data_IF_212774370999
#
_entry.id   IF_212774370999
#
_cell.length_a   1.000
_cell.length_b   1.000
_cell.length_c   1.000
_cell.angle_alpha   90.00
_cell.angle_beta   90.00
_cell.angle_gamma   90.00
#
_symmetry.space_group_name_H-M   'P 1'
#
loop_
_entity.id
_entity.type
_entity.pdbx_description
1 polymer ?
#
# COMPACT_ATOMS: atom_id res chain seq x y z
N UNK A 1 -25.91 -21.11 -24.67
CA UNK A 1 -24.91 -20.39 -23.70
C UNK A 1 -25.14 -19.48 -23.30
N UNK A 2 -25.99 -19.64 -21.76
CA UNK A 2 -26.53 -18.73 -21.06
C UNK A 2 -25.47 -17.07 -20.96
N UNK A 3 -26.23 -16.30 -21.15
CA UNK A 3 -25.97 -14.74 -21.13
C UNK A 3 -25.04 -14.65 -19.69
N UNK A 4 -25.54 -15.52 -18.72
CA UNK A 4 -23.86 -15.26 -17.70
C UNK A 4 -22.49 -15.71 -17.97
N UNK A 5 -22.58 -16.88 -19.02
CA UNK A 5 -21.40 -17.54 -19.45
C UNK A 5 -20.55 -16.41 -20.24
N UNK A 6 -21.51 -15.54 -20.75
CA UNK A 6 -20.90 -15.28 -22.05
C UNK A 6 -19.99 -13.89 -21.31
N UNK A 7 -20.90 -13.32 -20.58
CA UNK A 7 -20.30 -12.21 -19.31
C UNK A 7 -18.97 -12.73 -18.49
N UNK A 8 -18.95 -13.82 -18.15
CA UNK A 8 -18.20 -14.00 -17.30
C UNK A 8 -16.74 -14.65 -18.25
N UNK A 9 -16.90 -15.02 -19.39
CA UNK A 9 -16.18 -15.35 -19.88
C UNK A 9 -14.96 -13.80 -20.51
N UNK A 10 -16.20 -12.66 -20.91
CA UNK A 10 -15.60 -11.71 -20.94
C UNK A 10 -14.87 -10.77 -20.28
N UNK A 11 -15.40 -10.93 -18.82
CA UNK A 11 -14.25 -10.71 -17.85
C UNK A 11 -13.70 -11.24 -17.41
N UNK A 12 -12.71 -12.43 -17.81
CA UNK A 12 -12.05 -13.35 -17.27
C UNK A 12 -11.31 -12.66 -18.82
N UNK A 13 -11.54 -12.46 -20.22
CA UNK A 13 -10.25 -12.35 -20.75
C UNK A 13 -10.03 -11.07 -20.46
N UNK A 14 -10.52 -10.05 -19.96
CA UNK A 14 -10.17 -8.85 -19.36
C UNK A 14 -9.17 -9.04 -18.29
N UNK A 15 -9.51 -9.74 -17.57
CA UNK A 15 -8.34 -10.28 -16.03
C UNK A 15 -7.20 -10.80 -17.05
N UNK A 16 -7.23 -11.45 -17.71
CA UNK A 16 -6.40 -11.90 -18.46
C UNK A 16 -5.15 -11.41 -18.97
N UNK A 17 -6.03 -10.42 -20.16
CA UNK A 17 -5.15 -9.72 -20.71
C UNK A 17 -4.67 -8.70 -19.98
N UNK A 18 -5.07 -7.83 -19.50
CA UNK A 18 -4.94 -6.96 -17.54
C UNK A 18 -3.39 -7.92 -17.22
N UNK A 19 -3.57 -8.99 -16.75
CA UNK A 19 -2.15 -9.68 -16.06
C UNK A 19 -1.13 -9.85 -16.98
N UNK A 20 -1.11 -9.88 -18.08
CA UNK A 20 -0.53 -10.17 -19.28
C UNK A 20 0.12 -8.92 -19.36
N UNK A 21 -0.42 -7.77 -19.10
CA UNK A 21 -0.09 -6.10 -20.21
C UNK A 21 1.03 -5.89 -18.03
N UNK A 22 0.52 -6.03 -17.13
CA UNK A 22 1.20 -6.40 -15.86
C UNK A 22 2.80 -6.81 -15.93
N UNK A 23 2.40 -8.22 -16.78
CA UNK A 23 3.84 -8.73 -16.40
C UNK A 23 5.49 -8.18 -17.62
N UNK A 24 4.06 -7.46 -19.00
CA UNK A 24 5.07 -7.15 -19.66
C UNK A 24 5.52 -5.83 -19.82
N UNK A 25 4.79 -4.55 -18.25
CA UNK A 25 5.40 -3.45 -18.00
C UNK A 25 6.50 -3.70 -16.84
N UNK A 26 6.41 -4.74 -16.46
CA UNK A 26 7.59 -5.20 -15.34
C UNK A 26 8.81 -5.15 -16.10
N UNK A 27 9.04 -6.06 -17.28
CA UNK A 27 9.59 -6.55 -18.24
C UNK A 27 10.37 -5.30 -18.89
N UNK A 28 9.45 -4.52 -19.43
CA UNK A 28 9.47 -3.13 -19.66
C UNK A 28 10.69 -2.43 -19.54
N UNK A 29 9.89 -2.17 -17.57
CA UNK A 29 10.19 -1.27 -17.02
C UNK A 29 11.93 -1.69 -16.85
N UNK A 30 12.29 -2.47 -16.55
CA UNK A 30 13.50 -3.18 -16.05
C UNK A 30 14.52 -2.72 -17.22
N UNK A 31 13.98 -3.41 -18.40
CA UNK A 31 14.82 -3.28 -19.81
C UNK A 31 14.66 -1.91 -20.25
N UNK A 32 13.93 -0.77 -20.26
CA UNK A 32 14.00 0.56 -20.46
C UNK A 32 15.23 1.07 -19.35
N UNK A 33 16.09 0.34 -18.31
CA UNK A 33 16.64 0.95 -17.42
C UNK A 33 16.00 2.08 -16.56
N UNK A 34 14.72 1.88 -16.39
CA UNK A 34 14.18 3.06 -15.48
C UNK A 34 13.81 2.46 -14.09
N UNK A 35 14.28 1.23 -13.46
CA UNK A 35 15.04 0.11 -12.36
C UNK A 35 15.85 -0.60 -12.81
N UNK A 36 16.94 -0.92 -11.75
CA UNK A 36 17.90 -2.22 -11.57
C UNK A 36 16.98 -3.20 -10.72
N UNK A 37 16.03 -2.87 -10.05
CA UNK A 37 14.91 -3.95 -9.15
C UNK A 37 13.80 -2.98 -9.48
N UNK A 38 12.69 -4.00 -9.65
CA UNK A 38 11.51 -3.66 -9.99
C UNK A 38 11.03 -2.55 -9.03
N UNK A 39 10.35 -1.15 -9.72
CA UNK A 39 10.02 -0.41 -9.01
C UNK A 39 8.77 -0.38 -10.02
N UNK A 40 7.40 -0.31 -9.50
CA UNK A 40 6.59 -0.05 -9.91
C UNK A 40 6.03 1.63 -10.23
N UNK A 41 5.44 1.79 -11.63
CA UNK A 41 5.73 3.24 -12.31
C UNK A 41 5.35 4.26 -11.35
N UNK A 42 4.38 4.22 -10.11
CA UNK A 42 4.44 4.95 -9.71
C UNK A 42 4.51 5.05 -8.41
N UNK A 43 5.74 4.56 -8.26
CA UNK A 43 7.30 5.09 -7.24
C UNK A 43 7.81 6.19 -8.15
N UNK A 44 8.11 5.80 -9.80
CA UNK A 44 9.07 7.10 -10.63
C UNK A 44 8.51 8.23 -11.08
N UNK A 45 7.34 8.65 -10.31
CA UNK A 45 6.26 9.69 -10.34
C UNK A 45 6.97 11.19 -9.53
N UNK A 46 7.82 11.03 -8.74
CA UNK A 46 8.61 11.64 -8.10
C UNK A 46 7.67 11.45 -6.93
N UNK A 47 8.46 12.58 -5.79
CA UNK A 47 8.21 13.24 -3.92
C UNK A 47 6.77 13.71 -4.09
N UNK A 48 5.54 13.79 -4.99
CA UNK A 48 4.56 14.71 -4.41
C UNK A 48 3.84 14.08 -3.20
N UNK A 49 3.30 14.90 -2.47
CA UNK A 49 2.23 14.83 -1.63
C UNK A 49 1.17 13.49 -1.76
N UNK A 50 0.96 13.69 -2.81
CA UNK A 50 -0.59 12.49 -3.68
C UNK A 50 0.23 11.40 -3.21
N UNK A 51 1.59 11.18 -3.93
CA UNK A 51 2.17 9.87 -4.18
C UNK A 51 2.49 9.16 -2.78
N UNK A 52 2.86 10.06 -1.27
CA UNK A 52 3.36 9.74 -0.19
C UNK A 52 2.80 10.31 1.03
N UNK A 53 1.49 10.72 0.52
CA UNK A 53 0.93 11.18 1.51
C UNK A 53 0.75 11.35 2.89
N UNK A 54 1.46 9.80 3.08
CA UNK A 54 1.42 9.65 4.50
C UNK A 54 2.50 10.62 5.59
N UNK A 55 3.73 11.11 4.52
CA UNK A 55 4.73 11.79 4.99
C UNK A 55 4.18 13.32 5.28
N UNK A 56 3.22 13.78 5.18
CA UNK A 56 2.49 15.15 6.08
C UNK A 56 2.12 14.49 7.02
N UNK A 57 2.09 13.37 7.87
CA UNK A 57 1.75 13.17 8.98
C UNK A 57 3.26 12.59 9.85
N UNK A 58 3.81 12.86 9.36
CA UNK A 58 5.37 12.41 9.96
C UNK A 58 6.04 13.99 10.01
N UNK A 59 5.99 14.49 11.54
CA UNK A 59 6.52 15.25 12.58
C UNK A 59 7.84 15.80 11.98
N UNK A 60 8.61 16.35 12.20
CA UNK A 60 10.13 16.49 12.32
C UNK A 60 10.56 16.11 13.19
N UNK A 61 10.46 15.88 14.87
CA UNK A 61 11.33 15.42 16.02
C UNK A 61 10.34 13.98 16.17
N UNK A 62 9.23 13.25 15.04
CA UNK A 62 8.63 11.86 15.15
C UNK A 62 9.35 11.12 15.46
N UNK A 63 9.40 10.01 16.58
CA UNK A 63 10.24 8.56 16.67
C UNK A 63 9.09 7.62 15.18
N UNK A 64 9.16 7.01 14.31
CA UNK A 64 8.56 6.52 13.32
C UNK A 64 8.70 4.44 13.40
N UNK A 65 7.68 3.98 13.59
CA UNK A 65 7.66 2.75 13.21
C UNK A 65 7.16 2.40 11.79
N UNK A 66 8.04 1.61 11.51
CA UNK A 66 7.64 1.37 9.65
C UNK A 66 7.21 -0.47 9.75
N UNK A 67 5.96 -0.88 9.75
CA UNK A 67 5.83 -2.19 9.54
C UNK A 67 5.25 -2.72 8.61
N UNK A 68 5.98 -3.95 8.24
CA UNK A 68 5.92 -4.35 7.12
C UNK A 68 6.80 -3.51 5.94
N UNK A 69 7.96 -3.19 6.48
CA UNK A 69 8.61 -2.01 5.76
C UNK A 69 8.93 -2.50 4.20
N UNK A 70 9.69 -3.72 4.48
CA UNK A 70 10.47 -4.08 2.93
C UNK A 70 11.21 -3.78 2.41
N UNK A 71 11.22 -3.54 1.28
CA UNK A 71 13.06 -2.68 1.13
C UNK A 71 13.38 -1.53 2.03
N UNK A 72 12.20 -0.89 2.63
CA UNK A 72 12.68 0.26 3.22
C UNK A 72 12.67 1.59 2.65
N UNK A 73 11.88 1.77 1.45
CA UNK A 73 11.26 2.59 0.63
C UNK A 73 10.64 3.96 1.45
N UNK A 74 9.74 3.37 2.02
CA UNK A 74 8.89 4.42 2.82
C UNK A 74 10.04 4.37 4.19
N UNK A 75 10.14 3.80 4.52
CA UNK A 75 11.25 4.07 5.91
C UNK A 75 12.14 4.93 5.90
N UNK A 76 13.09 5.20 4.36
CA UNK A 76 14.10 5.55 4.29
C UNK A 76 13.64 7.55 3.97
N UNK A 77 12.09 7.21 3.20
CA UNK A 77 11.65 8.38 3.01
C UNK A 77 11.28 9.34 4.10
N UNK A 78 10.70 8.60 5.20
CA UNK A 78 10.28 9.36 6.17
C UNK A 78 11.38 9.66 7.29
N UNK A 79 12.92 9.12 7.18
CA UNK A 79 13.79 9.32 7.94
C UNK A 79 14.35 10.18 7.31
N UNK A 80 14.22 11.03 5.74
CA UNK A 80 14.62 12.31 5.92
C UNK A 80 13.86 13.50 6.24
N UNK A 81 12.74 12.94 7.12
CA UNK A 81 11.86 14.06 7.59
C UNK A 81 11.72 14.08 9.27
N UNK A 82 12.03 12.75 9.82
CA UNK A 82 11.82 12.94 11.35
C UNK A 82 12.77 12.52 12.25
N UNK A 83 13.13 12.14 13.26
CA UNK A 83 13.81 11.96 14.17
C UNK A 83 14.72 10.62 14.16
N UNK A 84 14.01 9.42 14.23
CA UNK A 84 14.36 8.30 13.41
C UNK A 84 13.60 7.42 13.27
N UNK A 85 13.64 6.49 12.23
CA UNK A 85 12.67 5.19 11.52
C UNK A 85 13.18 4.27 12.52
N UNK A 86 12.51 3.08 12.81
CA UNK A 86 12.75 1.69 12.99
C UNK A 86 11.73 0.91 11.93
N UNK A 87 11.94 0.17 10.94
CA UNK A 87 11.80 -0.36 9.97
C UNK A 87 11.64 -1.83 10.85
N UNK A 88 10.66 -3.00 10.14
CA UNK A 88 10.22 -3.80 10.85
C UNK A 88 9.44 -4.53 9.57
N UNK A 89 10.35 -6.20 9.16
CA UNK A 89 9.54 -7.10 8.43
C UNK A 89 10.12 -8.71 8.31
N UNK A 90 9.64 -9.52 7.61
CA UNK A 90 9.28 -10.77 7.98
C UNK A 90 10.66 -11.22 6.63
N UNK A 91 10.67 -10.31 6.01
CA UNK A 91 11.75 -10.71 4.50
C UNK A 91 13.18 -10.48 4.65
N UNK A 92 13.94 -11.36 5.11
CA UNK A 92 15.61 -10.68 4.98
C UNK A 92 16.24 -9.85 3.90
N UNK A 93 15.81 -11.21 2.76
CA UNK A 93 16.03 -10.67 1.61
C UNK A 93 15.92 -8.73 1.15
N UNK A 94 14.59 -8.39 1.44
CA UNK A 94 13.71 -7.10 1.82
C UNK A 94 14.97 -6.25 2.35
N UNK A 95 14.59 -6.40 3.73
CA UNK A 95 15.39 -5.78 4.86
C UNK A 95 17.23 -5.64 4.38
N UNK A 96 17.78 -6.48 3.74
CA UNK A 96 19.60 -6.48 3.21
C UNK A 96 19.01 -5.21 1.97
N UNK A 97 18.44 -5.27 1.15
CA UNK A 97 17.74 -4.03 0.00
C UNK A 97 17.92 -2.84 1.00
N UNK A 98 16.51 -2.75 2.30
CA UNK A 98 16.63 -1.79 2.76
C UNK A 98 18.10 -1.43 3.87
N UNK A 99 19.11 -2.16 3.98
CA UNK A 99 20.25 -2.14 4.55
C UNK A 99 21.21 -1.55 4.01
N UNK A 100 21.52 -1.53 2.58
CA UNK A 100 22.23 -1.37 1.38
C UNK A 100 21.83 0.15 1.08
N UNK A 101 20.65 0.62 1.04
CA UNK A 101 20.01 1.41 0.71
C UNK A 101 20.43 3.03 1.82
N UNK A 102 20.26 2.34 2.87
CA UNK A 102 20.37 3.33 4.33
C UNK A 102 21.81 4.06 4.47
N UNK A 103 22.98 3.45 3.74
CA UNK A 103 23.92 3.78 3.73
C UNK A 103 24.24 5.20 3.11
N UNK A 104 23.71 5.03 2.14
CA UNK A 104 23.46 6.14 1.05
C UNK A 104 23.20 7.72 1.49
N UNK A 105 22.12 6.97 2.43
CA UNK A 105 21.58 8.56 3.50
C UNK A 105 22.91 9.23 3.90
N UNK A 106 22.44 10.80 4.30
CA UNK A 106 23.91 11.40 4.69
C UNK A 106 23.54 11.60 6.41
N UNK A 107 22.26 10.95 6.82
CA UNK A 107 22.22 10.46 8.10
C UNK A 107 21.46 9.52 8.67
N UNK A 108 22.03 8.62 9.52
CA UNK A 108 21.50 6.99 9.47
C UNK A 108 20.74 6.72 10.58
N UNK A 109 19.66 7.73 10.41
CA UNK A 109 18.48 7.48 11.43
C UNK A 109 17.45 6.55 11.19
N UNK A 110 17.54 5.85 10.39
CA UNK A 110 16.87 4.67 10.44
C UNK A 110 17.49 2.90 10.63
N UNK A 111 17.31 2.30 11.55
CA UNK A 111 17.10 0.81 11.82
C UNK A 111 16.26 -0.03 11.05
N UNK A 112 16.82 -1.17 11.14
CA UNK A 112 16.16 -2.49 10.51
C UNK A 112 16.29 -3.42 11.14
N UNK A 113 15.22 -4.45 11.24
CA UNK A 113 15.28 -5.46 11.59
C UNK A 113 14.15 -6.86 11.58
N UNK A 114 14.42 -8.12 11.51
CA UNK A 114 13.55 -8.93 11.22
C UNK A 114 12.62 -9.65 12.66
N UNK A 115 11.39 -9.82 11.71
CA UNK A 115 10.65 -10.39 12.28
C UNK A 115 9.53 -11.66 12.02
N UNK A 116 8.57 -11.95 12.38
CA UNK A 116 7.72 -12.77 11.89
C UNK A 116 6.52 -11.64 12.29
N UNK A 117 5.82 -10.89 12.03
CA UNK A 117 4.29 -10.15 12.45
C UNK A 117 3.12 -10.92 12.52
N UNK A 118 3.54 -12.17 11.77
CA UNK A 118 2.22 -13.17 12.80
C UNK A 118 2.47 -13.54 14.51
N UNK A 119 3.54 -13.19 14.75
CA UNK A 119 3.84 -13.51 16.33
C UNK A 119 4.00 -12.42 16.84
N UNK A 120 3.70 -11.08 16.45
CA UNK A 120 3.56 -10.20 16.75
C UNK A 120 5.30 -9.20 16.52
N UNK A 121 4.69 -7.77 17.52
CA UNK A 121 5.88 -6.93 16.83
C UNK A 121 6.92 -6.37 18.22
N UNK A 122 8.55 -7.29 18.05
CA UNK A 122 9.01 -7.05 19.28
C UNK A 122 9.63 -5.81 19.21
N UNK A 123 8.84 -4.78 19.78
CA UNK A 123 9.28 -3.53 19.96
C UNK A 123 8.43 -3.20 21.41
N UNK A 124 9.23 -2.31 22.15
CA UNK A 124 8.59 -1.74 23.62
C UNK A 124 7.40 -0.79 22.90
N UNK A 125 6.32 -0.93 24.12
CA UNK A 125 5.39 -0.19 23.93
C UNK A 125 5.58 1.73 24.25
N UNK A 126 4.15 2.41 23.76
CA UNK A 126 4.83 3.82 23.98
C UNK A 126 5.76 4.55 23.45
N UNK A 127 6.42 4.14 22.39
CA UNK A 127 7.61 4.58 22.05
C UNK A 127 7.42 5.63 20.50
N UNK A 128 6.47 5.02 19.85
CA UNK A 128 6.08 5.92 18.08
C UNK A 128 5.24 6.75 18.19
N UNK A 129 5.16 8.17 17.76
CA UNK A 129 4.84 9.13 17.53
C UNK A 129 3.62 8.87 16.32
N UNK A 130 3.81 7.97 15.54
CA UNK A 130 3.45 6.93 14.20
C UNK A 130 3.79 5.96 13.64
N UNK A 131 3.10 5.35 13.14
CA UNK A 131 3.16 3.77 12.89
C UNK A 131 3.05 3.80 11.11
N UNK A 132 3.57 3.60 10.25
CA UNK A 132 3.27 3.24 9.47
C UNK A 132 3.23 1.70 8.89
N UNK A 133 1.75 1.74 8.63
CA UNK A 133 1.41 0.48 8.31
C UNK A 133 0.63 0.23 6.59
N UNK A 134 1.67 0.18 5.55
CA UNK A 134 1.04 0.44 4.18
C UNK A 134 0.84 -0.77 3.50
N UNK A 135 0.14 -1.19 2.91
CA UNK A 135 -0.30 -2.57 2.15
C UNK A 135 0.46 -3.71 3.00
N UNK A 136 -0.14 -3.86 4.18
CA UNK A 136 0.64 -5.21 4.97
C UNK A 136 -0.52 -5.82 5.85
N UNK A 137 -1.93 -5.03 5.99
CA UNK A 137 -2.78 -5.88 6.91
C UNK A 137 -3.49 -6.77 6.06
N UNK A 138 -3.39 -6.70 4.53
CA UNK A 138 -4.17 -7.35 4.09
C UNK A 138 -3.37 -8.99 3.72
N UNK A 139 -1.86 -8.93 3.77
CA UNK A 139 -1.37 -10.13 3.94
C UNK A 139 -0.92 -10.91 5.08
N UNK A 140 -1.58 -10.40 6.06
CA UNK A 140 -1.34 -10.90 7.76
C UNK A 140 -2.64 -11.67 7.62
N UNK A 141 -2.65 -13.34 8.72
CA UNK A 141 -3.33 -13.65 9.62
C UNK A 141 -4.40 -13.52 10.24
N UNK A 142 -2.78 -12.83 11.52
CA UNK A 142 -3.22 -12.64 12.99
C UNK A 142 -3.51 -11.20 12.93
N UNK A 143 -4.31 -10.20 11.93
CA UNK A 143 -4.75 -8.91 12.17
C UNK A 143 -4.91 -7.95 13.42
N UNK A 144 -5.66 -9.05 14.03
CA UNK A 144 -6.29 -8.70 16.02
C UNK A 144 -4.90 -8.87 16.17
N UNK A 145 -3.90 -9.62 16.57
CA UNK A 145 -2.46 -9.13 17.10
C UNK A 145 -1.70 -8.25 16.87
N UNK A 146 -1.38 -8.13 15.08
CA UNK A 146 -0.72 -7.19 14.50
C UNK A 146 -1.06 -5.81 15.18
N UNK A 147 -2.76 -5.18 15.50
CA UNK A 147 -3.53 -4.35 14.84
C UNK A 147 -3.32 -3.73 17.17
N UNK A 148 -3.53 -4.72 17.51
CA UNK A 148 -2.99 -4.55 18.81
C UNK A 148 -1.82 -4.50 19.73
N UNK A 149 -0.71 -4.57 19.13
CA UNK A 149 0.66 -4.52 18.91
C UNK A 149 1.30 -3.42 18.29
N UNK A 150 0.28 -2.93 17.17
CA UNK A 150 0.61 -1.77 17.14
C UNK A 150 -0.06 -0.17 17.39
N UNK A 151 -0.77 -0.75 17.91
CA UNK A 151 -1.51 0.03 19.33
C UNK A 151 -0.82 0.27 20.24
N UNK A 152 0.03 -0.94 21.41
CA UNK A 152 0.35 -0.85 22.42
C UNK A 152 1.89 -0.06 22.01
N UNK A 153 2.64 -0.18 20.50
CA UNK A 153 3.91 0.18 20.23
C UNK A 153 3.73 2.15 20.49
N UNK A 154 2.57 2.60 19.90
CA UNK A 154 1.96 4.05 19.81
C UNK A 154 2.23 4.79 21.18
N UNK A 155 2.93 6.26 21.54
CA UNK A 155 2.84 7.09 22.18
C UNK A 155 1.00 7.22 22.50
N UNK A 156 0.75 7.54 23.67
CA UNK A 156 -0.30 8.65 23.89
C UNK A 156 -0.77 9.89 22.78
N UNK A 157 -1.36 9.66 22.33
CA UNK A 157 -1.98 10.82 21.18
C UNK A 157 -1.36 10.45 19.38
N UNK A 158 -0.56 9.13 19.50
CA UNK A 158 0.28 8.69 18.46
C UNK A 158 -0.78 8.12 17.34
N UNK A 159 -0.41 8.12 15.97
CA UNK A 159 -1.64 7.47 15.09
C UNK A 159 -0.74 6.62 14.27
N UNK A 160 -1.64 5.77 13.32
CA UNK A 160 -1.46 4.83 12.25
C UNK A 160 -1.66 5.35 11.11
N UNK A 161 -0.78 5.14 10.29
CA UNK A 161 -1.07 5.64 8.59
C UNK A 161 -1.25 3.98 8.11
N UNK A 162 -2.14 4.19 7.76
CA UNK A 162 -2.49 2.67 6.72
C UNK A 162 -2.97 2.96 5.40
N UNK A 163 -2.44 2.12 4.68
CA UNK A 163 -3.06 2.01 3.54
C UNK A 163 -3.00 0.00 3.45
N UNK A 164 -4.56 -0.17 2.82
CA UNK A 164 -5.23 -1.12 1.99
C UNK A 164 -6.07 -0.84 0.82
N UNK A 165 -6.04 -2.35 0.22
CA UNK A 165 -7.14 -2.38 -1.14
C UNK A 165 -8.42 -2.25 -0.74
N UNK A 166 -9.04 -1.40 -1.36
CA UNK A 166 -10.56 -1.58 -1.32
C UNK A 166 -11.28 -2.96 -2.53
N UNK A 167 -12.18 -3.51 -1.93
CA UNK A 167 -12.95 -4.51 -2.94
C UNK A 167 -14.13 -3.93 -2.98
N UNK A 168 -14.74 -2.97 -2.22
CA UNK A 168 -15.98 -2.26 -2.67
C UNK A 168 -15.98 -1.67 -4.02
N UNK A 169 -15.52 -1.70 -4.70
CA UNK A 169 -15.19 -1.03 -6.22
C UNK A 169 -16.50 -1.54 -7.52
N UNK A 170 -16.61 -0.81 -8.28
CA UNK A 170 -17.80 -1.46 -8.88
C UNK A 170 -16.77 -2.81 -9.92
N UNK A 171 -15.57 -2.81 -10.35
CA UNK A 171 -15.34 -3.26 -10.92
C UNK A 171 -15.20 -4.82 -10.29
N UNK A 172 -14.13 -4.80 -8.75
CA UNK A 172 -14.06 -5.66 -8.18
C UNK A 172 -15.69 -6.60 -7.96
N UNK A 173 -16.43 -5.83 -7.83
CA UNK A 173 -18.06 -6.58 -7.38
C UNK A 173 -18.06 -7.60 -8.33
N UNK A 174 -18.11 -7.03 -9.84
CA UNK A 174 -18.86 -7.40 -11.29
C UNK A 174 -17.89 -9.04 -11.21
N UNK A 175 -16.53 -8.55 -11.07
CA UNK A 175 -15.62 -9.85 -10.71
C UNK A 175 -16.01 -10.79 -9.94
N UNK A 176 -16.47 -10.30 -8.78
CA UNK A 176 -16.93 -10.98 -7.74
C UNK A 176 -18.26 -12.34 -8.25
N UNK A 177 -19.47 -11.59 -8.52
CA UNK A 177 -20.47 -11.76 -8.90
C UNK A 177 -20.41 -12.78 -9.99
N UNK A 178 -19.56 -12.50 -10.93
CA UNK A 178 -18.81 -13.74 -11.73
C UNK A 178 -18.58 -14.69 -11.55
N UNK A 179 -18.11 -15.03 -10.30
CA UNK A 179 -17.17 -15.87 -9.62
C UNK A 179 -15.61 -15.89 -9.99
N UNK A 180 -15.44 -14.65 -10.66
CA UNK A 180 -14.00 -14.92 -10.75
C UNK A 180 -13.33 -14.00 -9.76
N UNK A 181 -11.80 -14.34 -9.94
CA UNK A 181 -11.12 -13.68 -8.33
C UNK A 181 -11.03 -12.34 -8.34
N UNK A 182 -11.37 -11.69 -7.76
CA UNK A 182 -11.38 -10.25 -7.46
C UNK A 182 -10.51 -9.26 -6.66
N UNK A 183 -9.82 -9.57 -5.92
CA UNK A 183 -8.62 -9.14 -5.19
C UNK A 183 -7.28 -8.56 -6.30
N UNK A 184 -6.64 -7.69 -5.90
CA UNK A 184 -5.75 -6.70 -6.34
C UNK A 184 -4.21 -7.60 -6.27
N UNK A 185 -4.37 -8.56 -5.72
CA UNK A 185 -3.06 -9.84 -5.45
C UNK A 185 -3.38 -11.14 -5.07
N UNK A 186 -3.01 -12.20 -5.61
CA UNK A 186 -3.79 -13.88 -5.04
C UNK A 186 -2.97 -14.00 -3.94
N UNK A 187 -1.94 -13.65 -3.31
CA UNK A 187 -1.22 -13.48 -2.22
C UNK A 187 -1.91 -12.82 -0.70
N UNK A 188 -2.79 -11.79 -1.19
CA UNK A 188 -3.84 -11.40 0.00
C UNK A 188 -5.17 -12.19 0.50
N UNK A 189 -4.80 -12.18 1.83
CA UNK A 189 -5.98 -12.81 2.80
C UNK A 189 -7.16 -12.47 2.81
N UNK A 190 -7.61 -10.83 2.83
CA UNK A 190 -8.55 -10.24 2.81
C UNK A 190 -8.48 -8.84 1.93
N UNK A 191 -9.17 -8.22 1.40
CA UNK A 191 -9.32 -6.80 1.06
C UNK A 191 -10.61 -6.19 1.35
N UNK A 192 -10.79 -5.23 1.98
CA UNK A 192 -11.66 -4.69 2.36
C UNK A 192 -13.03 -3.87 1.88
N UNK A 193 -13.91 -3.70 2.33
CA UNK A 193 -14.84 -2.64 1.87
C UNK A 193 -15.16 -1.85 3.09
N UNK A 194 -15.03 -0.12 2.97
CA UNK A 194 -14.82 1.05 4.06
C UNK A 194 -15.54 0.38 5.26
N UNK A 195 -16.70 -0.37 5.53
CA UNK A 195 -17.84 -0.75 6.60
C UNK A 195 -17.05 -1.87 7.26
N UNK A 196 -16.28 -2.87 6.79
CA UNK A 196 -15.45 -3.85 7.13
C UNK A 196 -14.21 -3.73 8.22
N UNK A 197 -13.52 -2.25 7.29
CA UNK A 197 -12.32 -1.85 7.70
C UNK A 197 -12.18 -0.92 8.87
N UNK A 198 -12.99 -0.20 9.19
CA UNK A 198 -14.08 0.96 10.28
C UNK A 198 -14.17 0.13 11.36
N UNK A 199 -15.02 -1.78 10.89
CA UNK A 199 -15.23 -2.52 12.06
C UNK A 199 -13.95 -3.24 12.72
N UNK A 200 -13.08 -3.31 12.08
CA UNK A 200 -11.93 -4.43 12.53
C UNK A 200 -11.16 -3.43 13.30
N UNK A 201 -10.77 -2.15 12.93
CA UNK A 201 -10.14 -0.79 13.35
C UNK A 201 -10.89 -0.95 14.54
N UNK A 202 -12.24 -0.44 14.59
CA UNK A 202 -12.60 -0.22 15.94
C UNK A 202 -12.77 -1.31 16.62
N UNK A 203 -12.93 -2.99 16.41
CA UNK A 203 -12.49 -3.54 17.57
C UNK A 203 -11.02 -3.88 18.34
N UNK A 204 -10.08 -3.28 17.82
CA UNK A 204 -8.97 -2.89 17.83
C UNK A 204 -8.21 -1.98 18.60
N UNK A 205 -9.42 -1.05 19.00
CA UNK A 205 -8.98 0.53 19.53
C UNK A 205 -8.56 1.53 18.60
N UNK A 206 -9.29 1.78 17.32
CA UNK A 206 -8.72 2.56 16.41
C UNK A 206 -9.63 3.58 16.23
N UNK A 207 -9.88 4.42 15.31
CA UNK A 207 -10.99 5.07 14.47
C UNK A 207 -10.38 5.73 13.23
N UNK A 208 -11.03 5.74 12.28
CA UNK A 208 -10.23 6.09 11.18
C UNK A 208 -10.41 8.01 11.32
N UNK A 209 -9.56 8.92 11.26
CA UNK A 209 -9.76 10.17 11.69
C UNK A 209 -9.51 10.77 10.18
N UNK A 210 -9.41 10.62 9.23
CA UNK A 210 -8.77 10.83 8.34
C UNK A 210 -8.87 9.94 6.93
N UNK A 211 -9.31 9.96 5.48
CA UNK A 211 -8.88 9.00 4.57
C UNK A 211 -8.76 9.89 3.46
N UNK A 212 -7.90 9.51 2.94
CA UNK A 212 -6.91 10.22 1.91
C UNK A 212 -7.75 9.58 0.52
N UNK A 213 -7.92 10.36 -0.85
CA UNK A 213 -8.30 9.94 -1.81
C UNK A 213 -7.13 8.91 -2.95
N UNK A 214 -7.24 8.20 -3.11
CA UNK A 214 -6.36 6.93 -3.76
C UNK A 214 -6.20 7.73 -5.48
N UNK A 215 -6.68 6.73 -6.62
CA UNK A 215 -6.80 6.17 -8.06
C UNK A 215 -7.95 5.86 -7.90
N UNK A 216 -8.72 6.27 -9.07
CA UNK A 216 -10.20 5.27 -9.53
C UNK A 216 -9.63 4.17 -10.30
N UNK A 217 -9.98 3.23 -9.36
CA UNK A 217 -10.12 1.80 -9.60
C UNK A 217 -10.15 1.06 -11.52
N UNK A 218 -10.22 0.56 -11.87
CA UNK A 218 -10.29 0.17 -13.35
C UNK A 218 -9.46 -1.27 -13.67
N UNK A 219 -10.34 -1.90 -14.22
CA UNK A 219 -10.28 -2.88 -15.34
C UNK A 219 -8.64 -2.97 -15.93
N UNK A 220 -8.39 -1.53 -16.77
CA UNK A 220 -7.09 -1.52 -17.83
C UNK A 220 -5.83 -0.52 -16.53
N UNK A 221 -5.93 -1.22 -15.29
CA UNK A 221 -4.31 -1.08 -14.35
C UNK A 221 -3.19 -1.69 -15.63
N UNK A 222 -3.03 -2.51 -15.71
CA UNK A 222 -1.94 -3.08 -16.69
C UNK A 222 -1.73 -2.08 -17.74
N UNK A 223 -2.52 -2.48 -18.50
CA UNK A 223 -2.42 -1.31 -20.03
C UNK A 223 -1.89 0.04 -19.27
N UNK A 224 -2.17 0.73 -18.08
CA UNK A 224 -1.93 2.06 -17.95
C UNK A 224 -0.41 1.93 -16.61
N UNK A 225 0.23 0.35 -16.54
CA UNK A 225 1.27 0.57 -16.44
C UNK A 225 2.27 0.35 -17.39
N UNK A 226 1.53 -0.39 -18.30
CA UNK A 226 2.84 -0.92 -19.52
C UNK A 226 2.93 0.90 -20.07
N UNK A 227 1.67 1.56 -20.03
CA UNK A 227 1.78 3.02 -20.53
C UNK A 227 2.97 3.86 -19.53
N UNK A 228 2.88 3.27 -18.67
CA UNK A 228 3.99 3.76 -17.37
C UNK A 228 5.80 3.38 -17.76
N UNK A 229 5.84 2.07 -18.50
CA UNK A 229 7.04 1.69 -18.39
C UNK A 229 7.79 2.40 -19.45
N UNK A 230 6.72 2.79 -20.43
CA UNK A 230 7.04 3.16 -21.90
C UNK A 230 7.40 5.07 -21.45
N UNK A 231 6.96 5.73 -20.61
CA UNK A 231 6.56 7.07 -20.60
C UNK A 231 5.77 7.24 -19.67
N UNK A 232 6.89 8.07 -18.63
CA UNK A 232 6.13 8.65 -16.83
C UNK A 232 5.97 9.87 -17.23
N UNK A 233 5.75 10.58 -18.45
CA UNK A 233 4.71 11.65 -18.59
C UNK A 233 3.43 11.42 -18.86
N UNK A 234 3.37 10.58 -19.93
CA UNK A 234 1.65 9.88 -20.07
C UNK A 234 1.13 8.98 -18.60
N UNK A 235 1.53 8.39 -18.13
CA UNK A 235 1.36 7.61 -17.22
C UNK A 235 0.95 8.58 -15.92
N UNK A 236 1.74 9.61 -15.57
CA UNK A 236 1.40 11.13 -15.02
C UNK A 236 0.29 11.23 -15.04
N UNK A 237 -0.22 11.48 -16.29
CA UNK A 237 -1.43 12.55 -16.92
C UNK A 237 -2.82 11.59 -17.14
N UNK A 238 -2.31 9.77 -16.93
CA UNK A 238 -3.37 8.92 -16.64
C UNK A 238 -3.68 8.80 -15.23
N UNK A 239 -2.64 9.15 -14.41
CA UNK A 239 -2.61 9.18 -13.11
C UNK A 239 -3.39 10.49 -12.34
N UNK A 240 -3.19 11.04 -12.55
CA UNK A 240 -4.13 12.31 -12.41
C UNK A 240 -5.61 12.58 -12.72
N UNK A 241 -5.38 11.82 -14.08
CA UNK A 241 -7.48 11.73 -14.36
C UNK A 241 -8.05 10.75 -13.47
N UNK A 242 -7.33 9.39 -13.38
CA UNK A 242 -7.43 8.72 -12.46
C UNK A 242 -7.84 9.67 -10.83
N UNK A 243 -6.73 9.89 -10.81
CA UNK A 243 -7.64 10.67 -9.29
C UNK A 243 -8.85 11.96 -8.92
N UNK A 244 -8.54 12.70 -10.09
CA UNK A 244 -10.15 13.65 -10.42
C UNK A 244 -11.61 12.44 -10.39
N UNK A 245 -11.28 11.53 -10.71
CA UNK A 245 -11.98 10.54 -10.84
C UNK A 245 -12.47 9.82 -9.50
N UNK A 246 -11.52 9.88 -8.58
CA UNK A 246 -11.44 8.92 -7.33
C UNK A 246 -11.93 10.04 -6.27
N UNK A 247 -11.84 11.30 -6.73
CA UNK A 247 -12.57 12.72 -5.96
C UNK A 247 -13.84 12.69 -6.19
N UNK A 248 -13.96 12.54 -7.52
CA UNK A 248 -15.78 12.09 -7.64
C UNK A 248 -16.37 10.97 -7.18
N UNK A 249 -15.88 10.31 -7.17
CA UNK A 249 -16.40 9.02 -7.00
C UNK A 249 -16.00 7.95 -5.94
N UNK A 250 -16.06 8.50 -4.57
CA UNK A 250 -14.91 8.02 -3.64
C UNK A 250 -15.05 6.40 -3.23
N UNK A 251 -15.93 5.86 -3.26
CA UNK A 251 -16.49 4.35 -3.45
C UNK A 251 -15.61 3.55 -4.15
N UNK A 252 -14.87 4.19 -5.35
CA UNK A 252 -14.75 3.84 -6.48
C UNK A 252 -12.92 3.61 -6.42
N UNK A 253 -12.47 4.09 -5.28
CA UNK A 253 -11.02 4.92 -4.69
C UNK A 253 -10.30 3.18 -4.90
N UNK A 254 -9.48 2.96 -5.41
CA UNK A 254 -8.31 1.13 -5.64
C UNK A 254 -8.38 1.16 -4.11
N UNK A 255 -8.02 1.56 -3.34
CA UNK A 255 -7.74 1.43 -1.90
C UNK A 255 -8.40 2.55 -0.82
N UNK A 256 -7.93 2.49 0.39
CA UNK A 256 -8.19 3.49 1.71
C UNK A 256 -7.26 3.69 1.92
N UNK A 257 -6.37 4.73 2.35
CA UNK A 257 -5.02 5.73 2.78
C UNK A 257 -5.88 6.37 4.18
N UNK A 258 -5.37 5.97 4.89
CA UNK A 258 -6.47 6.42 6.60
C UNK A 258 -5.19 6.58 7.70
N UNK A 259 -5.86 7.66 8.05
CA UNK A 259 -4.70 8.43 9.41
C UNK A 259 -5.82 7.67 10.59
N UNK A 260 -5.43 6.89 11.29
CA UNK A 260 -6.06 5.98 12.02
C UNK A 260 -5.57 6.77 13.48
N UNK A 261 -6.38 6.95 14.71
CA UNK A 261 -5.62 7.18 15.99
C UNK A 261 -6.68 6.27 16.77
N UNK A 262 -5.73 5.96 17.64
CA UNK A 262 -5.71 5.15 19.22
C UNK A 262 -7.15 5.97 19.98
N UNK A 263 -7.88 4.98 20.44
CA UNK A 263 -8.49 5.12 21.17
C UNK A 263 -8.48 4.86 22.51
#
# INVERSE_FOLDING_TARGET
>A
MTLRRVRGAVLGSVVFANNKAKLLAIRLTRWTGKSREYVHPKHLLGESEENYWYLSYVAPDASVLDVGCGNGMHSLKAARRCRHVVGVDGSMYSLGVALRSSRDLPSPNAAFFAADLEQGLPVQGGRFDTVICLDLLEHVHNRDLLLTEIRRSLKPGGSMLLSVPNRGTSWKRRLARAGLFSYSDPDHKIEYTLEELEAELARNGFRIVHLHPTVYDTPLIGAIDLVGSLSLGLYRRLTEARRRLARAYPEENAGFFAVCAAK
#
